data_IF_569367676995
#
_entry.id   IF_569367676995
#
_cell.length_a   1.000
_cell.length_b   1.000
_cell.length_c   1.000
_cell.angle_alpha   90.00
_cell.angle_beta   90.00
_cell.angle_gamma   90.00
#
_symmetry.space_group_name_H-M   'P 1'
#
loop_
_entity.id
_entity.type
_entity.pdbx_description
1 polymer ?
#
# COMPACT_ATOMS: atom_id res chain seq x y z
N UNK A 1 -26.97 -22.49 5.68
CA UNK A 1 -25.66 -22.62 5.10
C UNK A 1 -26.19 -21.89 3.85
N UNK A 2 -25.57 -20.53 4.27
CA UNK A 2 -24.92 -19.80 3.04
C UNK A 2 -24.22 -19.07 3.27
N UNK A 3 -22.70 -18.80 2.49
CA UNK A 3 -21.60 -17.73 2.83
C UNK A 3 -21.22 -16.84 2.36
N UNK A 4 -20.68 -16.10 2.47
CA UNK A 4 -20.51 -14.84 1.57
C UNK A 4 -18.97 -14.65 1.05
N UNK A 5 -18.90 -14.59 0.16
CA UNK A 5 -18.16 -14.04 -0.27
C UNK A 5 -17.69 -12.42 -1.27
N UNK A 6 -16.65 -12.03 -0.60
CA UNK A 6 -16.39 -10.75 -1.23
C UNK A 6 -15.06 -10.32 -2.32
N UNK A 7 -15.59 -9.64 -3.35
CA UNK A 7 -14.93 -9.43 -4.81
C UNK A 7 -14.36 -8.09 -4.57
N UNK A 8 -13.18 -7.92 -4.91
CA UNK A 8 -12.41 -6.50 -5.61
C UNK A 8 -12.84 -6.56 -7.04
N UNK A 9 -13.19 -5.48 -7.51
CA UNK A 9 -13.29 -5.46 -9.22
C UNK A 9 -11.94 -4.00 -9.36
N UNK A 10 -11.00 -4.42 -9.49
CA UNK A 10 -10.24 -3.66 -10.57
C UNK A 10 -10.37 -3.16 -11.77
N UNK A 11 -10.90 -2.00 -12.17
CA UNK A 11 -11.02 -1.65 -13.51
C UNK A 11 -9.76 -0.61 -14.09
N UNK A 12 -9.11 -1.28 -14.92
CA UNK A 12 -7.78 -1.02 -15.61
C UNK A 12 -8.75 -0.39 -16.82
N UNK A 13 -8.33 0.85 -17.19
CA UNK A 13 -7.92 1.83 -18.18
C UNK A 13 -7.03 2.23 -18.91
N UNK A 14 -6.87 1.21 -20.21
CA UNK A 14 -5.94 1.51 -21.28
C UNK A 14 -5.93 2.36 -22.17
N UNK A 15 -5.34 3.32 -22.32
CA UNK A 15 -5.16 3.93 -23.31
C UNK A 15 -4.18 3.48 -25.10
N UNK A 16 -5.20 3.61 -25.81
CA UNK A 16 -4.51 3.21 -27.19
C UNK A 16 -3.52 3.89 -27.62
N UNK A 17 -2.30 3.63 -27.24
CA UNK A 17 -0.73 4.32 -27.95
C UNK A 17 -0.38 3.19 -28.61
N UNK A 18 -0.28 3.27 -30.04
CA UNK A 18 -0.13 2.23 -31.50
C UNK A 18 1.62 2.22 -31.38
N UNK A 19 2.10 1.56 -30.46
CA UNK A 19 3.39 0.55 -30.90
C UNK A 19 3.44 -0.57 -29.38
N UNK A 20 3.67 -1.80 -30.09
CA UNK A 20 3.27 -2.97 -28.60
C UNK A 20 4.70 -2.71 -28.32
N UNK A 21 4.90 -2.10 -27.37
CA UNK A 21 5.88 -1.80 -26.21
C UNK A 21 5.07 -2.76 -24.85
N UNK A 22 6.19 -3.33 -24.52
CA UNK A 22 5.01 -4.39 -23.26
C UNK A 22 5.19 -2.98 -22.15
N UNK A 23 3.86 -3.13 -21.67
CA UNK A 23 3.65 -1.38 -20.95
C UNK A 23 4.23 -2.34 -19.64
N UNK A 24 4.57 -1.71 -18.71
CA UNK A 24 5.05 -1.96 -17.14
C UNK A 24 3.86 -2.80 -16.16
N UNK A 25 3.88 -3.46 -15.77
CA UNK A 25 2.97 -4.11 -15.23
C UNK A 25 2.75 -4.04 -13.62
N UNK A 26 2.01 -3.60 -13.10
CA UNK A 26 1.90 -4.10 -11.41
C UNK A 26 0.70 -4.80 -10.68
N UNK A 27 1.14 -5.73 -10.26
CA UNK A 27 0.38 -6.86 -9.61
C UNK A 27 0.47 -6.91 -7.99
N UNK A 28 -0.86 -7.64 -7.41
CA UNK A 28 -0.87 -7.26 -5.85
C UNK A 28 -1.14 -8.73 -5.88
N UNK A 29 -0.64 -9.49 -4.90
CA UNK A 29 -0.86 -10.58 -4.39
C UNK A 29 -1.91 -11.07 -4.06
N UNK A 30 -2.48 -9.77 -3.29
CA UNK A 30 -4.51 -10.28 -3.14
C UNK A 30 -4.41 -8.49 -3.15
N UNK A 31 -5.44 -8.26 -3.88
CA UNK A 31 -6.49 -7.10 -4.46
C UNK A 31 -7.56 -7.09 -3.80
N UNK A 32 -7.66 -7.80 -2.61
CA UNK A 32 -9.02 -7.48 -1.61
C UNK A 32 -8.10 -8.34 -0.49
N UNK A 33 -7.98 -7.22 0.77
CA UNK A 33 -7.40 -8.13 1.88
C UNK A 33 -9.12 -7.75 2.86
N UNK A 34 -9.77 -8.77 2.49
CA UNK A 34 -10.28 -9.35 4.13
C UNK A 34 -9.49 -9.05 5.45
N UNK A 35 -9.97 -8.59 6.22
CA UNK A 35 -9.87 -8.62 8.07
C UNK A 35 -11.03 -9.69 8.35
N UNK A 36 -10.92 -9.98 9.30
CA UNK A 36 -11.91 -10.77 10.47
C UNK A 36 -13.18 -9.75 11.57
N UNK A 37 -13.92 -10.17 11.62
CA UNK A 37 -14.19 -9.39 12.60
C UNK A 37 -13.72 -8.82 13.67
N UNK A 38 -13.61 -7.45 13.61
CA UNK A 38 -12.82 -7.01 14.82
C UNK A 38 -13.47 -6.89 16.38
N UNK A 39 -12.72 -7.34 17.46
CA UNK A 39 -13.21 -7.00 18.51
C UNK A 39 -12.32 -6.68 19.29
N UNK A 40 -12.65 -5.77 20.75
CA UNK A 40 -11.96 -4.98 21.31
C UNK A 40 -10.02 -5.83 21.64
N UNK A 41 -11.10 -6.81 22.11
CA UNK A 41 -9.77 -8.14 23.24
C UNK A 41 -8.92 -8.62 21.79
N UNK A 42 -9.08 -8.15 20.66
CA UNK A 42 -7.81 -8.66 19.50
C UNK A 42 -7.04 -7.56 19.37
N UNK A 43 -7.26 -7.01 20.17
CA UNK A 43 -5.96 -5.78 19.61
C UNK A 43 -4.71 -5.87 20.49
N UNK A 44 -3.46 -5.83 19.03
CA UNK A 44 -2.42 -6.20 19.65
C UNK A 44 -1.52 -5.22 20.32
N UNK A 45 -1.96 -3.64 20.41
CA UNK A 45 -1.34 -3.17 20.98
C UNK A 45 -2.40 -1.76 21.30
N UNK A 46 -2.65 -0.89 22.30
CA UNK A 46 -3.53 0.00 22.30
C UNK A 46 -2.76 0.96 22.72
N UNK A 47 -3.26 2.53 22.51
CA UNK A 47 -2.39 3.54 22.77
C UNK A 47 -3.55 4.68 22.93
N UNK A 48 -3.87 5.42 23.66
CA UNK A 48 -4.76 6.55 24.08
C UNK A 48 -5.99 6.57 23.20
N UNK A 49 -7.08 5.16 23.87
CA UNK A 49 -8.23 4.57 23.18
C UNK A 49 -8.05 4.32 21.75
N UNK A 50 -6.43 4.39 20.77
CA UNK A 50 -6.47 3.84 19.40
C UNK A 50 -5.97 2.42 19.86
N UNK A 51 -6.21 1.38 19.22
CA UNK A 51 -6.40 -0.11 19.11
C UNK A 51 -5.68 -0.28 18.17
N UNK A 52 -4.37 -0.87 18.08
CA UNK A 52 -3.69 -1.87 16.69
C UNK A 52 -4.69 -3.32 16.66
N UNK A 53 -4.90 -3.42 15.42
CA UNK A 53 -5.34 -4.60 15.15
C UNK A 53 -4.50 -5.39 14.55
N UNK A 54 -4.85 -6.66 14.75
CA UNK A 54 -4.06 -7.67 13.69
C UNK A 54 -3.82 -7.28 12.52
N UNK A 55 -2.74 -7.72 11.72
CA UNK A 55 -1.47 -6.91 10.32
C UNK A 55 -2.31 -7.67 9.80
N UNK A 56 -2.47 -7.46 8.21
CA UNK A 56 -1.95 -8.22 6.86
C UNK A 56 -0.69 -7.73 5.99
N UNK A 57 -0.25 -9.06 5.70
CA UNK A 57 0.65 -8.76 4.63
C UNK A 57 0.59 -9.28 3.43
N UNK A 58 0.95 -8.29 1.91
CA UNK A 58 0.30 -8.54 0.95
C UNK A 58 1.89 -8.08 0.31
N UNK A 59 2.14 -8.25 -1.05
CA UNK A 59 3.41 -8.55 -1.80
C UNK A 59 2.83 -7.68 -2.69
N UNK A 60 3.55 -6.91 -3.24
CA UNK A 60 3.42 -5.88 -4.43
C UNK A 60 4.62 -6.30 -5.60
N UNK A 61 4.18 -6.70 -6.93
CA UNK A 61 5.37 -6.49 -7.71
C UNK A 61 5.58 -5.75 -8.97
N UNK A 62 6.25 -5.10 -9.62
CA UNK A 62 6.45 -4.00 -10.48
C UNK A 62 7.16 -5.11 -11.35
N UNK A 63 6.59 -5.04 -13.12
CA UNK A 63 7.75 -5.55 -13.74
C UNK A 63 7.77 -4.53 -15.18
N UNK A 64 9.09 -4.30 -15.79
CA UNK A 64 9.16 -3.35 -16.45
C UNK A 64 10.04 -4.33 -17.86
N UNK A 65 9.97 -4.48 -19.05
CA UNK A 65 10.80 -5.01 -20.29
C UNK A 65 11.98 -4.19 -19.95
N UNK A 66 12.07 -2.83 -19.66
CA UNK A 66 13.26 -2.38 -20.19
C UNK A 66 13.98 -2.01 -18.42
N UNK A 67 15.50 -1.74 -18.42
CA UNK A 67 15.48 -1.39 -17.05
C UNK A 67 15.18 0.16 -16.87
N UNK A 68 14.56 0.56 -15.73
CA UNK A 68 14.28 1.70 -15.57
C UNK A 68 14.22 2.37 -13.76
N UNK A 69 14.15 3.34 -13.68
CA UNK A 69 13.81 3.58 -12.26
C UNK A 69 12.11 3.66 -11.96
N UNK A 70 11.39 2.75 -11.15
CA UNK A 70 10.05 2.32 -11.16
C UNK A 70 10.15 3.03 -9.52
N UNK A 71 8.85 3.80 -9.35
CA UNK A 71 8.04 4.34 -8.52
C UNK A 71 6.40 4.20 -8.38
N UNK A 72 6.43 3.19 -7.41
CA UNK A 72 4.85 2.91 -7.17
C UNK A 72 4.33 3.97 -6.07
N UNK A 73 3.10 4.17 -6.76
CA UNK A 73 2.55 5.19 -5.73
C UNK A 73 0.77 4.29 -5.31
N UNK A 74 0.88 4.86 -4.34
CA UNK A 74 -0.28 4.86 -3.17
C UNK A 74 -1.50 5.87 -3.30
N UNK A 75 -2.51 5.93 -3.44
CA UNK A 75 -3.40 6.65 -3.22
C UNK A 75 -4.83 6.28 -2.73
N UNK A 76 -5.23 6.61 -1.76
CA UNK A 76 -6.79 6.30 -0.92
C UNK A 76 -7.40 7.63 -0.10
N UNK A 77 -8.55 7.14 0.09
CA UNK A 77 -9.28 8.00 1.22
C UNK A 77 -8.22 8.76 2.49
N UNK A 78 -8.20 9.70 2.83
CA UNK A 78 -6.98 10.48 3.62
C UNK A 78 -7.80 11.01 4.79
N UNK A 79 -7.10 10.73 5.83
CA UNK A 79 -7.61 11.73 7.12
C UNK A 79 -6.57 12.68 7.21
N UNK A 80 -6.56 13.49 8.54
CA UNK A 80 -5.40 14.42 8.69
C UNK A 80 -3.86 14.07 8.94
N UNK A 81 -2.87 14.25 8.01
CA UNK A 81 -1.84 14.00 7.83
C UNK A 81 -1.10 12.80 6.72
N UNK A 82 -2.60 12.75 6.01
CA UNK A 82 -2.38 11.68 4.79
C UNK A 82 -2.53 10.07 5.43
N UNK A 83 -2.99 9.69 6.38
CA UNK A 83 -3.26 8.65 7.08
C UNK A 83 -4.40 8.44 6.62
N UNK A 84 -4.76 6.89 5.82
CA UNK A 84 -5.61 6.22 5.11
C UNK A 84 -6.51 5.99 6.18
N UNK A 85 -7.72 6.16 5.52
CA UNK A 85 -9.32 5.92 6.63
C UNK A 85 -9.42 4.55 6.23
N UNK A 86 -9.73 3.79 7.59
CA UNK A 86 -10.30 2.76 7.12
C UNK A 86 -11.76 3.11 8.44
N UNK A 87 -12.85 2.39 7.08
CA UNK A 87 -14.62 3.19 7.93
C UNK A 87 -15.02 4.16 8.00
N UNK A 88 -15.65 4.40 9.01
CA UNK A 88 -16.07 5.59 9.73
C UNK A 88 -15.11 6.47 10.99
N UNK A 89 -13.70 6.41 10.34
CA UNK A 89 -13.08 7.03 11.38
C UNK A 89 -11.58 5.97 11.79
N UNK A 90 -11.62 4.96 11.69
CA UNK A 90 -10.47 4.28 12.04
C UNK A 90 -9.51 4.70 10.80
N UNK A 91 -7.92 4.47 11.46
CA UNK A 91 -6.64 4.43 10.21
C UNK A 91 -6.34 3.56 9.61
N UNK A 92 -5.76 2.95 8.49
CA UNK A 92 -4.71 2.14 8.15
C UNK A 92 -3.32 2.53 7.89
N UNK A 93 -2.43 2.14 8.81
CA UNK A 93 -1.03 2.26 9.05
C UNK A 93 -0.98 0.92 7.79
N UNK A 94 -0.15 1.29 6.76
CA UNK A 94 0.58 1.37 5.84
C UNK A 94 1.99 1.00 5.67
N UNK A 95 2.99 -0.08 6.04
CA UNK A 95 4.06 0.13 5.82
C UNK A 95 4.88 -0.67 5.17
N UNK A 96 6.17 0.06 4.23
CA UNK A 96 6.85 -0.96 2.85
C UNK A 96 8.04 -1.74 3.79
N UNK A 97 8.29 -2.58 3.39
CA UNK A 97 9.54 -3.28 4.14
C UNK A 97 9.92 -4.41 2.90
N UNK A 98 11.21 -4.86 2.75
CA UNK A 98 11.55 -5.99 1.86
C UNK A 98 11.98 -5.72 0.52
N UNK A 99 12.03 -4.39 0.50
CA UNK A 99 12.46 -4.04 -1.02
C UNK A 99 13.54 -4.70 -1.83
N UNK A 100 13.14 -5.14 -3.34
CA UNK A 100 14.24 -5.95 -3.80
C UNK A 100 14.00 -5.39 -5.13
N UNK A 101 14.64 -5.25 -5.74
CA UNK A 101 14.92 -4.90 -7.64
C UNK A 101 16.02 -5.81 -8.26
N UNK A 102 15.31 -6.51 -9.22
CA UNK A 102 16.18 -7.56 -9.70
C UNK A 102 17.15 -8.69 -8.74
N UNK A 103 16.18 -9.00 -7.88
CA UNK A 103 16.90 -10.15 -6.88
C UNK A 103 17.95 -9.46 -5.75
N UNK A 104 18.11 -8.10 -5.55
CA UNK A 104 18.50 -7.60 -4.61
C UNK A 104 17.93 -6.28 -3.55
N UNK A 105 18.37 -6.82 -2.89
CA UNK A 105 17.99 -6.03 -1.69
C UNK A 105 18.39 -4.67 -1.53
N UNK A 106 17.23 -3.33 -1.48
CA UNK A 106 17.70 -1.63 -1.29
C UNK A 106 16.98 -1.37 -0.18
N UNK A 107 17.24 0.11 -0.03
CA UNK A 107 16.50 0.28 1.11
C UNK A 107 15.37 1.04 0.08
N UNK A 108 14.25 1.44 0.98
CA UNK A 108 12.80 1.52 0.58
C UNK A 108 13.29 3.06 0.31
N UNK A 109 12.92 4.29 -0.07
CA UNK A 109 12.44 5.81 -0.08
C UNK A 109 11.29 6.11 -0.52
N UNK A 110 10.60 7.29 0.54
CA UNK A 110 9.29 7.70 -0.08
C UNK A 110 9.78 9.06 -1.21
N UNK A 111 9.15 9.48 -2.10
CA UNK A 111 9.26 10.72 -3.15
C UNK A 111 7.26 11.04 -3.56
N UNK A 112 7.80 12.14 -3.56
CA UNK A 112 6.26 12.84 -4.21
C UNK A 112 6.89 13.46 -5.37
N UNK A 113 7.82 13.48 -5.81
CA UNK A 113 8.09 13.52 -7.32
C UNK A 113 7.68 12.64 -8.15
N UNK A 114 6.63 12.82 -8.58
CA UNK A 114 5.99 12.20 -9.57
C UNK A 114 6.77 11.72 -11.21
N UNK A 115 7.53 13.09 -11.38
CA UNK A 115 8.26 13.10 -12.74
C UNK A 115 9.35 12.40 -12.39
N UNK A 116 10.31 13.00 -11.24
CA UNK A 116 11.82 12.45 -11.41
C UNK A 116 11.95 10.89 -10.54
N UNK A 117 11.24 11.02 -9.97
CA UNK A 117 10.80 10.13 -8.41
C UNK A 117 12.23 9.97 -7.88
N UNK A 118 12.22 11.63 -7.35
CA UNK A 118 13.67 11.16 -6.88
C UNK A 118 13.38 11.89 -5.08
N UNK A 119 14.06 10.55 -4.48
CA UNK A 119 13.88 10.07 -2.73
C UNK A 119 14.00 10.84 -2.55
N UNK A 120 12.85 10.99 -1.20
CA UNK A 120 13.24 12.26 0.02
C UNK A 120 13.90 11.53 0.56
N UNK A 121 15.02 12.37 1.53
CA UNK A 121 15.93 11.95 2.14
C UNK A 121 15.65 10.94 3.76
N UNK A 122 14.40 10.96 3.83
CA UNK A 122 14.22 9.59 4.67
C UNK A 122 13.87 8.47 3.88
N UNK A 123 15.35 7.59 3.50
CA UNK A 123 15.55 6.29 3.30
C UNK A 123 15.68 4.92 4.54
N UNK A 124 15.27 3.99 4.47
CA UNK A 124 15.42 3.16 5.34
C UNK A 124 14.96 1.45 5.05
N UNK A 125 14.97 0.41 5.73
CA UNK A 125 14.61 -0.55 5.30
C UNK A 125 13.04 -1.20 5.46
N UNK A 126 12.56 -0.20 6.22
CA UNK A 126 11.40 -0.03 6.24
C UNK A 126 10.74 0.88 6.68
N UNK A 127 9.45 1.71 5.77
CA UNK A 127 8.97 3.07 5.62
C UNK A 127 7.24 2.95 6.11
N UNK A 128 6.73 3.69 7.21
CA UNK A 128 5.41 4.10 7.06
C UNK A 128 4.94 4.87 5.50
N UNK A 129 4.36 4.40 4.59
CA UNK A 129 3.39 5.66 3.74
C UNK A 129 1.88 6.22 3.96
N UNK A 130 1.89 7.34 3.71
CA UNK A 130 0.91 8.11 3.50
C UNK A 130 0.41 8.15 2.43
N UNK A 131 -0.90 9.26 1.94
CA UNK A 131 -1.78 8.95 0.55
C UNK A 131 -0.78 9.74 -0.29
N UNK A 132 -1.14 9.36 -1.10
CA UNK A 132 -0.13 10.07 -2.62
C UNK A 132 1.43 9.85 -2.43
N UNK A 133 2.23 9.25 -1.55
CA UNK A 133 3.56 9.04 -1.05
C UNK A 133 3.89 7.87 -2.43
N UNK A 134 4.98 7.95 -3.32
CA UNK A 134 5.63 6.87 -3.86
C UNK A 134 6.75 6.35 -3.14
N UNK A 135 6.98 5.22 -3.50
CA UNK A 135 7.71 4.09 -3.17
C UNK A 135 9.13 4.22 -4.43
N UNK A 136 10.06 3.89 -4.07
CA UNK A 136 11.47 3.98 -4.78
C UNK A 136 12.34 3.00 -3.95
N UNK A 137 13.12 2.70 -4.77
CA UNK A 137 13.79 1.72 -4.26
C UNK A 137 15.82 2.92 -4.39
N UNK A 138 16.62 2.67 -3.54
CA UNK A 138 17.44 3.51 -3.31
C UNK A 138 18.71 3.22 -2.76
N UNK A 139 20.25 3.39 -3.12
CA UNK A 139 21.15 3.00 -2.81
C UNK A 139 21.73 3.97 -2.61
N UNK A 140 22.67 4.67 -1.27
CA UNK A 140 23.58 5.76 -1.27
C UNK A 140 22.79 7.19 -1.77
N UNK A 141 21.22 6.86 -1.11
CA UNK A 141 20.42 7.89 -1.54
C UNK A 141 20.36 8.52 -3.30
N UNK A 142 20.55 7.72 -4.48
CA UNK A 142 20.48 7.68 -5.28
C UNK A 142 19.08 6.77 -6.05
N UNK A 143 18.54 6.59 -6.76
CA UNK A 143 17.37 6.14 -7.16
C UNK A 143 18.29 4.69 -7.78
N UNK A 144 17.46 3.28 -8.13
CA UNK A 144 18.04 2.83 -8.36
C UNK A 144 16.88 2.26 -9.65
N UNK A 145 17.52 1.93 -10.55
CA UNK A 145 16.72 1.35 -12.28
C UNK A 145 16.94 -0.17 -12.09
N UNK A 146 16.06 -0.89 -12.43
CA UNK A 146 15.75 -2.25 -12.99
C UNK A 146 14.66 -3.02 -13.30
N UNK A 147 14.59 -3.82 -14.01
CA UNK A 147 13.10 -4.37 -14.55
C UNK A 147 12.36 -5.30 -13.71
N UNK A 148 12.59 -5.69 -12.20
CA UNK A 148 11.65 -6.08 -11.35
C UNK A 148 11.74 -5.24 -9.93
N UNK A 149 10.70 -5.01 -9.42
CA UNK A 149 10.61 -4.39 -7.99
C UNK A 149 9.81 -5.31 -7.53
N UNK A 150 9.72 -5.56 -6.19
CA UNK A 150 9.28 -6.10 -5.26
C UNK A 150 9.15 -5.80 -3.95
N UNK A 151 8.05 -5.30 -3.06
CA UNK A 151 8.30 -5.21 -1.47
C UNK A 151 6.83 -5.65 -1.16
N UNK A 152 7.26 -6.07 0.43
CA UNK A 152 6.13 -6.16 1.23
C UNK A 152 5.30 -5.30 1.88
N UNK A 153 4.35 -5.15 1.49
CA UNK A 153 3.19 -4.07 2.58
C UNK A 153 2.19 -5.29 3.66
N UNK A 154 2.92 -4.18 4.95
CA UNK A 154 2.14 -4.57 6.06
C UNK A 154 1.04 -3.36 6.53
N UNK A 155 -0.37 -3.94 6.48
CA UNK A 155 -1.07 -3.26 6.57
C UNK A 155 -1.84 -3.56 7.97
N UNK A 156 -2.10 -2.76 8.86
CA UNK A 156 -2.90 -2.30 10.09
C UNK A 156 -3.09 -1.78 10.62
N UNK A 157 -4.61 -2.05 10.47
CA UNK A 157 -6.41 -1.42 11.19
C UNK A 157 -5.83 -0.79 12.37
N UNK A 158 -6.16 0.53 12.33
CA UNK A 158 -6.34 1.08 14.15
C UNK A 158 -7.05 1.74 13.85
N UNK A 159 -8.22 1.51 15.24
CA UNK A 159 -9.46 1.74 15.34
C UNK A 159 -9.81 2.46 16.87
N UNK A 160 -10.56 3.26 16.71
CA UNK A 160 -10.81 3.77 18.38
C UNK A 160 -12.20 3.02 18.87
N UNK A 161 -12.59 3.22 20.18
CA UNK A 161 -13.25 3.26 21.07
C UNK A 161 -14.95 3.04 20.12
N UNK A 162 -15.36 3.90 19.71
CA UNK A 162 -16.61 4.49 18.69
C UNK A 162 -16.79 3.09 17.71
N UNK A 163 -15.70 2.51 17.00
CA UNK A 163 -15.23 1.61 16.38
C UNK A 163 -16.26 0.24 16.69
N UNK A 164 -16.22 0.12 18.09
CA UNK A 164 -16.89 -0.92 18.48
C UNK A 164 -17.88 -0.54 19.27
N UNK A 165 -18.60 0.57 19.48
CA UNK A 165 -19.67 0.62 19.96
C UNK A 165 -21.38 0.43 19.46
N UNK A 166 -21.18 0.14 18.32
CA UNK A 166 -22.61 0.45 17.30
C UNK A 166 -22.55 -1.36 17.11
N UNK A 167 -22.69 -2.55 17.63
CA UNK A 167 -22.62 -3.49 17.66
C UNK A 167 -23.86 -4.44 16.77
N UNK A 168 -24.76 -3.67 16.82
CA UNK A 168 -26.26 -3.81 15.92
C UNK A 168 -26.29 -3.86 14.68
N UNK A 169 -25.87 -3.08 13.71
CA UNK A 169 -25.62 -3.11 12.70
C UNK A 169 -24.15 -3.42 12.21
N UNK A 170 -23.85 -4.49 11.32
CA UNK A 170 -22.62 -5.00 10.33
C UNK A 170 -22.10 -3.97 9.22
N UNK A 171 -21.36 -2.32 10.33
CA UNK A 171 -20.23 -1.91 10.07
C UNK A 171 -19.35 -2.86 8.89
N UNK A 172 -19.25 -2.46 7.64
CA UNK A 172 -18.47 -3.08 6.94
C UNK A 172 -16.47 -1.56 7.15
N UNK A 173 -15.88 -2.39 7.58
CA UNK A 173 -14.64 -1.57 7.68
C UNK A 173 -14.08 -1.68 6.70
N UNK A 174 -13.52 -0.18 5.39
CA UNK A 174 -12.91 -0.39 4.42
C UNK A 174 -12.01 0.38 3.97
N UNK A 175 -10.86 0.55 3.05
CA UNK A 175 -10.21 1.34 2.91
C UNK A 175 -9.84 1.22 1.22
N UNK A 176 -9.98 2.05 0.66
CA UNK A 176 -10.02 1.68 -1.18
C UNK A 176 -8.63 2.34 -1.45
N UNK A 177 -7.66 1.49 -1.23
CA UNK A 177 -6.21 2.07 -2.29
C UNK A 177 -6.08 1.46 -3.76
N UNK A 178 -5.76 2.48 -4.38
CA UNK A 178 -5.41 2.68 -5.79
C UNK A 178 -3.89 2.75 -5.80
N UNK A 179 -2.92 2.08 -6.83
CA UNK A 179 -1.45 1.53 -7.01
C UNK A 179 -1.80 1.71 -8.06
N UNK A 180 -0.37 2.97 -8.26
CA UNK A 180 -0.02 3.22 -9.79
C UNK A 180 1.85 2.89 -9.94
N UNK A 181 2.13 2.36 -11.06
CA UNK A 181 3.57 2.37 -11.59
C UNK A 181 3.87 3.54 -12.51
N UNK A 182 4.84 4.44 -11.85
CA UNK A 182 5.32 5.06 -12.75
C UNK A 182 6.72 4.97 -13.13
N UNK A 183 7.51 5.60 -14.14
CA UNK A 183 8.88 5.48 -14.46
C UNK A 183 9.56 6.10 -14.88
N UNK A 184 10.80 6.47 -14.84
CA UNK A 184 11.93 6.79 -15.52
C UNK A 184 13.30 6.17 -16.83
#
# INVERSE_FOLDING_TARGET
>A
MNGIYGVVAALVLSSPSAMAQSECQLTLSQPTVGFNTFRREDSVNTRQQWHQMPTKEISVNAYCPQDTVMGVFVQGSAGPQGRFLFGNGGGLAVRVSQLVVDGRHYSVAKTSDRQNLTAEENAGETLLIHNNDGIVAVENHAQVSGKQMSFTLTLTPVLNDNQFSHTTDVTSLEADLRWELLTR
#
